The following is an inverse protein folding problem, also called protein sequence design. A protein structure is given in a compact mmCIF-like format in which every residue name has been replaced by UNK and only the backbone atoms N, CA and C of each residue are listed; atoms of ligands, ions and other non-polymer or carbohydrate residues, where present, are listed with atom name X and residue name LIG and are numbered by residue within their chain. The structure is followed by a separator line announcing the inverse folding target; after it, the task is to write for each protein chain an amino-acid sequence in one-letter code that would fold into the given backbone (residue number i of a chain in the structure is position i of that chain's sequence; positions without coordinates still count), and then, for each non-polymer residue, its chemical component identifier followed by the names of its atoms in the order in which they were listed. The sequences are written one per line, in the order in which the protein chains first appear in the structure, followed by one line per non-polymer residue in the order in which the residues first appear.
data_IF_212192877618
#
_entry.id   IF_212192877618
#
_cell.length_a   1.000
_cell.length_b   1.000
_cell.length_c   1.000
_cell.angle_alpha   90.00
_cell.angle_beta   90.00
_cell.angle_gamma   90.00
#
_symmetry.space_group_name_H-M   'P 1'
#
loop_
_entity.id
_entity.type
_entity.pdbx_description
1 polymer ?
#
# COMPACT_ATOMS: atom_id res chain seq x y z
N UNK A 1 6.54 -27.37 -9.71
CA UNK A 1 7.62 -27.28 -8.31
C UNK A 1 8.33 -25.81 -8.53
N UNK A 2 8.32 -24.42 -8.94
CA UNK A 2 9.82 -24.44 -8.93
C UNK A 2 9.56 -23.00 -8.13
N UNK A 3 11.03 -23.36 -7.12
CA UNK A 3 11.00 -22.26 -5.75
C UNK A 3 11.30 -20.72 -6.36
N UNK A 4 10.01 -19.92 -6.16
CA UNK A 4 10.26 -18.28 -6.36
C UNK A 4 11.37 -17.91 -5.32
N UNK A 5 12.60 -17.87 -5.99
CA UNK A 5 13.63 -17.47 -5.31
C UNK A 5 13.80 -15.91 -5.04
N UNK A 6 12.95 -15.54 -4.20
CA UNK A 6 12.93 -14.12 -3.79
C UNK A 6 14.00 -13.14 -3.85
N UNK A 7 14.54 -12.28 -4.13
CA UNK A 7 16.03 -11.32 -3.81
C UNK A 7 16.37 -11.79 -2.40
N UNK A 8 17.29 -12.30 -2.93
CA UNK A 8 18.58 -12.98 -1.50
C UNK A 8 18.90 -11.41 -0.50
N UNK A 9 18.47 -11.31 0.27
CA UNK A 9 18.43 -10.22 0.99
C UNK A 9 20.07 -10.26 1.65
N UNK A 10 20.38 -9.57 1.54
CA UNK A 10 21.96 -9.54 2.61
C UNK A 10 22.08 -9.21 3.71
N UNK A 11 22.29 -10.65 4.86
CA UNK A 11 22.07 -10.59 5.72
C UNK A 11 23.43 -10.03 6.51
N UNK A 12 24.14 -9.21 7.38
CA UNK A 12 25.04 -8.45 7.93
C UNK A 12 25.34 -9.39 9.57
N UNK A 13 26.59 -8.97 9.57
CA UNK A 13 27.61 -9.21 10.52
C UNK A 13 27.21 -8.54 11.93
N UNK A 14 27.12 -9.02 13.26
CA UNK A 14 26.73 -7.71 14.28
C UNK A 14 28.16 -6.35 14.36
N UNK A 15 29.36 -7.09 14.05
CA UNK A 15 30.52 -6.50 13.97
C UNK A 15 30.26 -4.98 13.09
N UNK A 16 29.76 -5.61 11.68
CA UNK A 16 29.20 -4.65 10.36
C UNK A 16 28.21 -3.72 10.74
N UNK A 17 27.44 -4.10 11.18
CA UNK A 17 26.22 -3.36 11.99
C UNK A 17 26.67 -2.55 12.86
N UNK A 18 27.24 -3.01 13.98
CA UNK A 18 27.89 -1.54 15.34
C UNK A 18 28.51 -1.03 14.01
N UNK A 19 29.47 -0.73 13.19
CA UNK A 19 30.06 -0.25 12.49
C UNK A 19 29.40 0.68 11.94
N UNK A 20 28.46 0.22 10.84
CA UNK A 20 27.46 1.24 9.86
C UNK A 20 26.41 2.34 11.30
N UNK A 21 26.13 1.42 12.28
CA UNK A 21 25.13 2.17 13.21
C UNK A 21 25.97 3.27 14.28
N UNK A 22 27.22 3.43 14.51
CA UNK A 22 28.13 3.59 15.08
C UNK A 22 27.63 3.37 16.60
N UNK A 23 27.20 2.40 16.67
CA UNK A 23 26.64 1.77 17.95
C UNK A 23 27.76 0.51 18.78
N UNK A 24 27.21 0.89 19.81
CA UNK A 24 28.26 -0.33 20.52
C UNK A 24 27.52 -2.11 20.49
N UNK A 25 28.50 -3.02 20.72
CA UNK A 25 27.72 -4.50 20.75
C UNK A 25 27.04 -4.56 21.86
N UNK A 26 27.07 -4.20 23.38
CA UNK A 26 25.87 -4.19 23.75
C UNK A 26 24.95 -3.59 23.10
N UNK A 27 24.67 -2.24 23.25
CA UNK A 27 23.46 -1.93 22.48
C UNK A 27 22.51 -2.79 21.27
N UNK A 28 23.25 -3.09 20.64
CA UNK A 28 22.86 -4.12 19.44
C UNK A 28 22.33 -5.15 19.86
N UNK A 29 23.25 -5.88 20.56
CA UNK A 29 22.62 -6.78 21.76
C UNK A 29 21.66 -6.73 22.29
N UNK A 30 21.17 -5.92 23.03
CA UNK A 30 19.99 -5.12 23.71
C UNK A 30 18.82 -4.86 22.88
N UNK A 31 19.29 -4.25 21.64
CA UNK A 31 18.00 -3.83 20.41
C UNK A 31 17.85 -5.34 20.28
N UNK A 32 18.71 -6.48 19.96
CA UNK A 32 17.83 -7.69 19.28
C UNK A 32 16.99 -8.70 20.22
N UNK A 33 17.78 -8.53 21.73
CA UNK A 33 16.77 -8.98 22.94
C UNK A 33 15.72 -8.43 23.04
N UNK A 34 15.62 -7.18 23.03
CA UNK A 34 14.19 -6.30 23.04
C UNK A 34 13.39 -6.41 21.65
N UNK A 35 13.69 -7.18 20.29
CA UNK A 35 13.20 -7.30 19.37
C UNK A 35 12.97 -5.47 18.64
N UNK A 36 13.75 -4.95 18.59
CA UNK A 36 13.68 -3.74 18.59
C UNK A 36 14.54 -3.37 17.32
N UNK A 37 15.18 -4.53 16.52
CA UNK A 37 16.06 -4.66 15.18
C UNK A 37 15.65 -6.14 14.98
N UNK A 38 15.21 -5.74 13.38
CA UNK A 38 14.54 -7.21 12.80
C UNK A 38 16.18 -8.00 12.66
N UNK A 39 16.33 -9.46 13.56
CA UNK A 39 17.16 -9.76 13.02
C UNK A 39 16.95 -11.86 12.44
N UNK A 40 17.77 -12.41 11.78
CA UNK A 40 17.56 -13.64 11.63
C UNK A 40 18.88 -14.21 12.21
N UNK A 41 18.31 -15.86 13.04
CA UNK A 41 19.05 -16.64 13.66
C UNK A 41 19.28 -17.93 12.28
N UNK A 42 20.63 -17.88 12.77
CA UNK A 42 21.18 -18.77 11.78
C UNK A 42 21.10 -20.21 12.36
N UNK A 43 21.41 -20.79 11.46
CA UNK A 43 21.37 -22.54 11.90
C UNK A 43 22.68 -22.79 12.95
N UNK A 44 23.49 -22.23 13.18
CA UNK A 44 24.66 -21.85 14.38
C UNK A 44 24.39 -21.37 15.47
N UNK A 45 22.78 -20.17 15.61
CA UNK A 45 22.75 -19.63 16.67
C UNK A 45 23.47 -18.10 16.84
N UNK A 46 23.66 -18.04 15.68
CA UNK A 46 24.01 -16.36 15.80
C UNK A 46 23.35 -15.80 15.12
N UNK A 47 22.78 -14.55 15.39
CA UNK A 47 22.26 -13.57 14.99
C UNK A 47 22.60 -12.79 13.67
N UNK A 48 22.14 -12.48 12.69
CA UNK A 48 22.13 -11.65 11.37
C UNK A 48 21.16 -10.71 10.82
N UNK A 49 21.75 -9.68 10.70
CA UNK A 49 20.77 -8.39 10.56
C UNK A 49 20.55 -7.81 8.92
N UNK A 50 19.25 -8.07 8.84
CA UNK A 50 19.24 -7.23 7.50
C UNK A 50 20.11 -6.32 7.16
N UNK A 51 20.30 -6.61 5.86
CA UNK A 51 20.90 -4.57 5.67
C UNK A 51 19.96 -3.76 5.15
N UNK A 52 18.69 -4.02 4.71
CA UNK A 52 17.54 -2.95 4.71
C UNK A 52 17.31 -2.44 5.97
N UNK A 53 17.19 -3.70 7.02
CA UNK A 53 17.26 -2.83 8.82
C UNK A 53 18.39 -2.04 9.04
N UNK A 54 19.35 -2.03 8.84
CA UNK A 54 20.65 -1.82 9.44
C UNK A 54 20.47 0.07 8.23
N UNK A 55 20.31 -0.05 7.01
CA UNK A 55 19.94 1.24 6.54
C UNK A 55 18.81 1.59 6.67
N UNK A 56 17.46 1.48 6.95
CA UNK A 56 16.71 2.06 7.81
C UNK A 56 17.00 2.63 9.15
N UNK A 57 17.78 2.15 9.88
CA UNK A 57 18.02 3.23 11.41
C UNK A 57 19.31 3.98 10.81
N UNK A 58 20.12 3.67 9.98
CA UNK A 58 21.36 4.54 9.93
C UNK A 58 20.78 6.25 9.61
N UNK A 59 19.38 5.81 8.14
CA UNK A 59 18.72 6.67 7.98
C UNK A 59 17.96 7.27 8.61
N UNK A 60 17.94 7.12 9.95
CA UNK A 60 17.20 8.19 11.00
C UNK A 60 15.92 7.43 11.50
N UNK A 61 15.39 6.37 10.83
CA UNK A 61 14.55 5.90 11.79
C UNK A 61 14.27 5.24 12.94
N UNK A 62 13.37 5.65 13.84
CA UNK A 62 13.13 4.73 14.88
C UNK A 62 13.55 3.22 15.38
N UNK A 63 13.81 2.98 16.28
CA UNK A 63 14.82 1.91 16.97
C UNK A 63 13.55 1.46 17.90
N UNK A 64 12.14 1.58 16.73
CA UNK A 64 11.03 0.82 17.83
C UNK A 64 10.33 -0.42 17.46
N UNK A 65 10.02 -0.95 18.54
CA UNK A 65 9.33 -1.99 18.79
C UNK A 65 7.67 -1.92 17.73
N UNK A 66 7.19 -1.37 17.84
CA UNK A 66 5.94 -0.65 17.44
C UNK A 66 6.45 -0.35 15.59
N UNK A 67 5.62 -1.64 15.03
CA UNK A 67 5.07 -1.02 13.40
C UNK A 67 4.63 0.08 13.83
N UNK A 68 4.76 0.98 13.11
CA UNK A 68 3.63 2.36 12.34
C UNK A 68 2.62 1.98 11.82
N UNK A 69 1.84 2.43 11.91
CA UNK A 69 0.71 1.77 10.57
C UNK A 69 0.05 2.54 10.49
N UNK A 70 -0.33 3.47 8.90
CA UNK A 70 -1.13 3.83 8.31
C UNK A 70 -2.29 3.55 7.83
N UNK A 71 -3.72 3.20 7.64
CA UNK A 71 -4.58 2.95 7.06
C UNK A 71 -5.06 3.55 6.31
N UNK A 72 -5.33 3.27 5.34
CA UNK A 72 -6.13 3.57 3.89
C UNK A 72 -7.21 2.89 3.57
N UNK A 73 -8.16 3.55 3.31
CA UNK A 73 -9.20 2.95 2.98
C UNK A 73 -10.08 4.22 1.65
N UNK A 74 -10.79 2.92 0.46
CA UNK A 74 -11.40 4.16 -0.43
C UNK A 74 -12.67 3.17 -0.69
N UNK A 75 -13.30 4.51 -1.04
CA UNK A 75 -15.10 4.21 -1.97
C UNK A 75 -14.92 4.85 -3.25
N UNK A 76 -15.77 4.72 -4.35
CA UNK A 76 -16.11 5.11 -5.13
C UNK A 76 -17.26 6.09 -5.06
N UNK A 77 -17.96 5.63 -4.29
CA UNK A 77 -19.12 6.51 -4.27
C UNK A 77 -19.33 7.02 -2.92
N UNK A 78 -20.05 8.25 -2.40
CA UNK A 78 -20.61 8.36 -1.27
C UNK A 78 -21.17 7.55 -0.27
N UNK A 79 -22.41 7.11 -1.22
CA UNK A 79 -23.76 6.08 -0.66
C UNK A 79 -22.85 4.80 0.07
N UNK A 80 -21.53 4.21 -0.28
CA UNK A 80 -20.79 3.24 0.27
C UNK A 80 -20.55 3.89 1.51
N UNK A 81 -20.43 4.99 2.57
CA UNK A 81 -19.90 5.28 3.28
C UNK A 81 -19.77 4.26 4.33
N UNK A 82 -21.06 3.79 4.79
CA UNK A 82 -21.22 2.25 6.01
C UNK A 82 -20.17 1.25 5.45
N UNK A 83 -19.81 1.27 4.33
CA UNK A 83 -18.72 0.17 3.78
C UNK A 83 -17.46 0.53 3.76
N UNK A 84 -17.01 1.58 3.93
CA UNK A 84 -15.70 2.37 4.53
C UNK A 84 -15.69 2.19 5.67
N UNK A 85 -16.52 2.89 6.72
CA UNK A 85 -16.25 2.75 8.27
C UNK A 85 -16.14 0.90 8.41
N UNK A 86 -16.90 0.02 8.16
CA UNK A 86 -16.64 -1.08 8.11
C UNK A 86 -15.40 -1.80 7.98
N UNK A 87 -14.50 -1.13 6.71
CA UNK A 87 -13.16 -1.32 6.20
C UNK A 87 -12.46 -1.20 7.05
N UNK A 88 -12.70 0.22 7.57
CA UNK A 88 -11.92 1.09 8.66
C UNK A 88 -11.60 0.14 9.87
N UNK A 89 -12.70 0.09 10.80
CA UNK A 89 -12.69 -1.10 11.34
C UNK A 89 -12.30 -2.06 11.26
N UNK A 90 -12.54 -2.85 10.45
CA UNK A 90 -11.66 -4.50 9.81
C UNK A 90 -10.13 -4.31 9.98
N UNK A 91 -9.53 -3.10 9.25
CA UNK A 91 -8.10 -2.88 9.28
C UNK A 91 -7.76 -2.60 10.76
N UNK A 92 -8.46 -1.87 11.47
CA UNK A 92 -8.19 -1.41 12.65
C UNK A 92 -7.38 -2.49 13.82
N UNK A 93 -8.68 -3.72 13.94
CA UNK A 93 -8.95 -4.48 14.21
C UNK A 93 -7.90 -5.68 14.16
N UNK A 94 -7.77 -5.66 12.48
CA UNK A 94 -5.94 -6.39 11.57
C UNK A 94 -4.32 -6.07 12.36
N UNK A 95 -4.40 -4.34 12.36
CA UNK A 95 -3.65 -4.02 13.00
C UNK A 95 -3.34 -4.19 14.27
N UNK A 96 -4.29 -4.14 15.21
CA UNK A 96 -4.36 -4.36 16.60
C UNK A 96 -3.65 -5.79 16.65
N UNK A 97 -4.05 -6.99 15.94
CA UNK A 97 -3.62 -8.27 16.28
C UNK A 97 -2.36 -8.53 15.52
N UNK A 98 -1.80 -7.57 14.72
CA UNK A 98 -0.63 -7.99 14.44
C UNK A 98 -0.09 -7.07 15.55
N UNK A 99 0.01 -6.30 16.39
CA UNK A 99 0.80 -5.13 17.12
C UNK A 99 1.49 -4.23 16.27
N UNK A 100 0.81 -3.97 15.73
CA UNK A 100 0.66 -2.02 14.86
C UNK A 100 0.05 -1.34 15.51
N UNK A 101 0.86 -0.28 15.53
CA UNK A 101 0.79 1.17 16.19
C UNK A 101 0.36 1.70 14.91
N UNK A 102 -1.35 2.18 15.06
CA UNK A 102 -2.30 3.10 13.91
C UNK A 102 -1.86 4.08 14.45
N UNK A 103 -0.80 5.26 13.60
CA UNK A 103 -0.44 6.51 13.33
C UNK A 103 -1.55 7.09 12.99
N UNK A 104 -2.88 7.08 12.17
CA UNK A 104 -3.38 7.33 11.12
C UNK A 104 -4.65 6.65 10.58
N UNK A 105 -5.35 6.99 10.33
CA UNK A 105 -6.74 6.63 9.17
C UNK A 105 -7.19 7.48 8.28
N UNK A 106 -6.48 7.37 7.03
CA UNK A 106 -6.55 8.06 5.71
C UNK A 106 -8.04 7.45 5.39
N UNK A 107 -8.62 8.21 4.46
CA UNK A 107 -10.01 7.55 3.85
C UNK A 107 -10.09 8.90 2.95
N UNK A 108 -10.22 8.25 0.85
CA UNK A 108 -11.16 9.15 0.59
C UNK A 108 -12.50 8.46 -0.63
N UNK A 109 -13.50 9.54 -1.07
CA UNK A 109 -14.72 8.95 -1.66
C UNK A 109 -13.92 9.96 -3.15
N UNK A 110 -13.37 8.77 -3.65
CA UNK A 110 -12.89 9.09 -5.15
C UNK A 110 -12.83 7.67 -6.38
N UNK A 111 -12.90 7.73 -7.20
CA UNK A 111 -12.25 6.91 -7.80
C UNK A 111 -10.47 6.41 -7.71
N UNK A 112 -10.24 5.14 -7.99
CA UNK A 112 -8.65 4.72 -7.92
C UNK A 112 -8.21 5.32 -9.00
N UNK A 113 -8.71 5.55 -10.09
CA UNK A 113 -7.90 6.51 -11.14
C UNK A 113 -7.60 7.60 -10.99
N UNK A 114 -7.87 8.49 -9.62
CA UNK A 114 -7.39 9.82 -9.27
C UNK A 114 -6.45 9.84 -8.45
N UNK A 115 -5.11 10.22 -9.39
CA UNK A 115 -3.77 10.50 -8.36
C UNK A 115 -4.29 11.83 -7.47
N UNK A 116 -4.65 13.03 -7.14
CA UNK A 116 -5.00 14.06 -6.57
C UNK A 116 -5.90 13.84 -5.23
N UNK A 117 -5.80 12.66 -4.95
CA UNK A 117 -7.07 12.56 -3.35
C UNK A 117 -6.10 12.70 -2.35
N UNK A 118 -6.88 13.30 -1.74
CA UNK A 118 -6.46 14.23 -0.24
C UNK A 118 -5.50 13.31 0.95
N UNK A 119 -6.71 12.14 1.00
CA UNK A 119 -6.09 11.19 1.80
C UNK A 119 -4.44 10.41 1.04
N UNK A 120 -5.01 10.29 0.11
CA UNK A 120 -3.63 9.74 -0.47
C UNK A 120 -2.46 10.25 -0.94
N UNK A 121 -2.84 11.73 -0.93
CA UNK A 121 -1.79 12.89 -1.03
C UNK A 121 -1.13 13.02 0.51
N UNK A 122 -1.86 12.63 1.63
CA UNK A 122 -1.26 12.62 3.45
C UNK A 122 -0.39 11.11 3.24
N UNK A 123 -0.81 10.07 2.79
CA UNK A 123 -0.58 9.09 2.69
C UNK A 123 1.03 8.92 2.23
N UNK A 124 1.40 9.61 1.08
CA UNK A 124 2.96 10.20 0.71
C UNK A 124 3.67 11.08 1.84
N UNK A 125 2.94 12.00 2.06
CA UNK A 125 3.78 12.84 3.18
C UNK A 125 4.07 12.12 4.70
N UNK A 126 3.20 11.19 5.10
CA UNK A 126 3.69 9.83 6.03
C UNK A 126 4.84 9.40 5.52
N UNK A 127 5.14 9.18 4.39
CA UNK A 127 5.93 7.82 4.09
C UNK A 127 7.04 8.63 3.63
N UNK A 128 7.23 9.77 2.86
CA UNK A 128 8.48 10.73 2.84
C UNK A 128 8.95 11.15 3.95
N UNK A 129 7.99 11.47 5.02
CA UNK A 129 8.22 12.17 6.46
C UNK A 129 9.15 10.42 7.28
N UNK A 130 9.07 9.62 6.36
CA UNK A 130 9.16 8.11 7.48
C UNK A 130 8.66 8.13 8.88
N UNK A 131 7.39 8.57 8.83
CA UNK A 131 6.34 8.66 10.14
C UNK A 131 5.76 7.47 10.02
N UNK A 132 5.83 6.49 8.77
CA UNK A 132 4.87 5.01 8.99
C UNK A 132 6.20 4.01 8.87
N UNK A 133 5.81 3.08 8.45
CA UNK A 133 6.33 1.85 8.59
C UNK A 133 5.33 0.74 7.15
N UNK A 134 4.42 1.00 7.68
CA UNK A 134 3.58 -0.17 6.52
C UNK A 134 2.27 0.63 6.63
N UNK A 135 1.49 0.97 5.52
CA UNK A 135 0.39 1.45 4.80
C UNK A 135 -0.30 -0.28 4.73
N UNK A 136 -1.57 0.05 5.18
CA UNK A 136 -2.52 -1.39 5.59
C UNK A 136 -3.49 -0.78 4.58
N UNK A 137 -4.41 -1.89 3.63
CA UNK A 137 -5.11 -1.50 2.77
C UNK A 137 -6.07 -2.71 2.99
N UNK A 138 -7.12 -2.35 3.06
CA UNK A 138 -8.19 -3.81 2.65
C UNK A 138 -7.75 -5.02 1.67
N UNK A 139 -7.98 -4.40 0.14
CA UNK A 139 -7.32 -4.52 -1.20
C UNK A 139 -6.73 -3.81 -1.33
N UNK A 140 -6.02 -4.02 -2.70
CA UNK A 140 -4.70 -3.98 -3.77
C UNK A 140 -5.47 -2.37 -4.69
N UNK A 141 -6.50 -2.43 -5.33
CA UNK A 141 -7.37 -1.43 -5.69
C UNK A 141 -7.59 -0.20 -5.08
N UNK A 142 -7.97 -0.82 -3.82
CA UNK A 142 -8.16 0.58 -2.98
C UNK A 142 -7.12 1.59 -2.81
N UNK A 143 -5.87 1.27 -2.70
CA UNK A 143 -5.07 2.50 -3.32
C UNK A 143 -4.53 2.99 -4.26
N UNK A 144 -4.94 1.76 -5.15
CA UNK A 144 -5.61 2.67 -6.86
C UNK A 144 -5.58 1.26 -7.64
N UNK A 145 -6.61 2.30 -8.99
CA UNK A 145 -6.55 1.06 -9.97
C UNK A 145 -5.63 0.74 -10.84
N UNK A 146 -4.32 1.86 -11.26
CA UNK A 146 -3.49 1.03 -11.98
C UNK A 146 -2.46 1.78 -10.88
N UNK A 147 -0.88 1.26 -11.83
CA UNK A 147 0.11 1.81 -11.09
C UNK A 147 0.20 1.18 -9.51
N UNK A 148 0.07 0.10 -9.39
CA UNK A 148 -0.10 -0.18 -7.72
C UNK A 148 1.66 -0.62 -7.73
N UNK A 149 2.27 -1.06 -8.74
CA UNK A 149 3.78 -1.39 -8.72
C UNK A 149 5.00 0.02 -8.80
N UNK A 150 4.17 0.84 -9.39
CA UNK A 150 5.08 1.96 -8.66
C UNK A 150 4.72 2.65 -7.31
N UNK A 151 3.34 2.31 -7.34
CA UNK A 151 3.45 3.13 -5.66
C UNK A 151 4.24 2.24 -4.68
N UNK A 152 3.85 0.74 -4.99
CA UNK A 152 4.57 -0.42 -4.22
C UNK A 152 6.23 -0.02 -4.25
N UNK A 153 6.69 0.28 -5.20
CA UNK A 153 8.23 0.72 -5.38
C UNK A 153 8.55 1.94 -4.55
N UNK A 154 7.53 3.23 -4.71
CA UNK A 154 7.82 4.13 -3.92
C UNK A 154 7.98 4.09 -2.51
N UNK A 155 6.86 3.55 -2.18
CA UNK A 155 6.92 3.30 -0.53
C UNK A 155 7.72 2.43 -0.30
N UNK A 156 8.78 1.31 -0.95
CA UNK A 156 10.01 0.67 -0.42
C UNK A 156 10.89 1.45 -0.77
N UNK A 157 10.95 2.36 -1.15
CA UNK A 157 12.23 3.53 -1.37
C UNK A 157 12.37 4.15 0.24
N UNK A 158 11.01 4.62 0.79
CA UNK A 158 11.33 5.45 1.95
C UNK A 158 11.35 4.12 3.33
N UNK A 159 11.34 2.70 2.63
CA UNK A 159 11.05 1.83 4.00
C UNK A 159 9.65 1.68 4.06
N UNK A 160 8.57 2.09 3.51
CA UNK A 160 7.51 1.52 3.81
C UNK A 160 6.61 0.02 2.96
N UNK A 161 6.18 -0.66 3.84
CA UNK A 161 5.51 -1.84 3.02
C UNK A 161 4.03 -1.72 3.03
N UNK A 162 3.28 -1.87 1.71
CA UNK A 162 2.51 -2.01 1.48
C UNK A 162 2.17 -3.36 1.49
N UNK A 163 0.52 -3.57 2.60
CA UNK A 163 0.12 -4.40 3.20
C UNK A 163 -1.43 -4.69 2.60
N UNK A 164 -2.09 -6.03 1.92
CA UNK A 164 -3.47 -5.97 1.87
C UNK A 164 -4.07 -6.80 2.51
N UNK A 165 -4.63 -7.11 3.04
CA UNK A 165 -5.33 -7.90 4.08
C UNK A 165 -6.32 -9.12 3.38
N UNK A 166 -7.17 -8.56 2.24
CA UNK A 166 -8.39 -9.65 1.86
C UNK A 166 -7.69 -10.02 0.92
N UNK A 167 -6.98 -9.82 0.14
CA UNK A 167 -6.33 -10.45 -0.96
C UNK A 167 -6.74 -9.69 -2.18
N UNK A 168 -7.55 -10.49 -2.91
CA UNK A 168 -8.18 -10.03 -4.07
C UNK A 168 -9.87 -9.62 -3.92
N UNK A 169 -10.08 -8.63 -4.70
CA UNK A 169 -11.40 -8.16 -4.71
C UNK A 169 -12.37 -8.88 -4.70
N UNK A 170 -13.41 -8.23 -3.94
CA UNK A 170 -14.67 -9.17 -4.21
C UNK A 170 -16.01 -8.63 -5.76
N UNK A 171 -16.42 -9.56 -5.54
CA UNK A 171 -17.15 -9.89 -7.36
C UNK A 171 -17.98 -8.60 -7.47
N UNK A 172 -18.66 -8.25 -6.36
CA UNK A 172 -19.40 -6.94 -5.93
C UNK A 172 -19.10 -5.90 -6.16
N UNK A 173 -17.70 -5.43 -6.93
CA UNK A 173 -16.80 -4.45 -6.91
C UNK A 173 -16.62 -4.12 -8.80
N UNK A 174 -18.02 -5.04 -9.28
CA UNK A 174 -18.44 -4.95 -11.03
C UNK A 174 -18.64 -3.65 -11.26
N UNK A 175 -19.35 -2.80 -10.24
CA UNK A 175 -20.04 -1.58 -10.80
C UNK A 175 -18.64 -0.65 -10.88
N UNK A 176 -18.01 -0.30 -9.88
CA UNK A 176 -16.62 0.01 -9.59
C UNK A 176 -15.66 0.02 -11.50
N UNK A 177 -15.24 -1.20 -11.49
CA UNK A 177 -15.00 -1.54 -12.09
C UNK A 177 -15.47 -0.98 -13.64
N UNK A 178 -17.01 -0.98 -13.73
CA UNK A 178 -17.64 -0.51 -15.26
C UNK A 178 -17.34 1.06 -15.09
N UNK A 179 -17.93 1.70 -14.03
CA UNK A 179 -17.80 2.93 -14.03
C UNK A 179 -16.04 3.31 -14.24
N UNK A 180 -14.97 2.78 -13.48
CA UNK A 180 -13.41 3.66 -13.76
C UNK A 180 -13.80 3.49 -15.37
N UNK A 181 -13.57 2.27 -16.20
CA UNK A 181 -13.88 1.76 -17.70
C UNK A 181 -14.64 2.90 -18.31
N UNK A 182 -15.37 3.70 -18.08
CA UNK A 182 -16.46 4.68 -18.41
C UNK A 182 -15.63 5.71 -18.61
N UNK A 183 -14.77 6.06 -17.15
CA UNK A 183 -14.09 7.09 -16.95
C UNK A 183 -12.91 7.39 -18.05
N UNK A 184 -12.27 6.20 -18.00
CA UNK A 184 -10.55 6.13 -19.05
C UNK A 184 -11.60 6.05 -19.80
N UNK A 185 -12.71 5.91 -21.04
CA UNK A 185 -12.90 6.20 -22.25
C UNK A 185 -13.72 7.71 -22.38
N UNK A 186 -13.87 8.07 -21.67
CA UNK A 186 -14.31 9.60 -21.43
C UNK A 186 -13.80 10.73 -21.60
N UNK A 187 -12.35 10.04 -20.70
CA UNK A 187 -10.86 10.97 -21.19
C UNK A 187 -9.77 10.55 -22.34
N UNK A 188 -10.41 9.56 -22.79
CA UNK A 188 -9.46 9.58 -24.24
C UNK A 188 -10.52 9.69 -25.35
N UNK A 189 -11.78 9.43 -25.15
CA UNK A 189 -12.51 10.54 -25.90
C UNK A 189 -12.57 11.85 -26.60
N UNK A 190 -12.35 12.50 -24.85
CA UNK A 190 -12.07 13.91 -24.74
C UNK A 190 -10.80 14.16 -25.70
N UNK A 191 -9.63 13.73 -25.66
CA UNK A 191 -8.62 13.93 -25.86
C UNK A 191 -8.39 13.85 -27.82
N UNK A 192 -9.20 12.74 -28.32
CA UNK A 192 -9.09 12.27 -29.75
C UNK A 192 -10.38 13.10 -29.86
N UNK A 193 -11.65 13.56 -29.55
CA UNK A 193 -12.36 13.85 -30.29
C UNK A 193 -12.57 15.68 -29.96
N UNK A 194 -12.27 15.91 -28.86
CA UNK A 194 -12.35 17.42 -28.09
C UNK A 194 -14.05 17.54 -27.08
N UNK A 195 -12.98 18.29 -25.92
CA UNK A 195 -14.21 17.90 -24.69
C UNK A 195 -15.60 18.17 -25.14
N UNK A 196 -16.26 19.08 -25.97
CA UNK A 196 -17.51 19.21 -26.22
C UNK A 196 -17.86 18.47 -27.68
N UNK A 197 -17.15 17.57 -28.21
CA UNK A 197 -17.57 17.10 -29.41
C UNK A 197 -18.67 16.30 -29.36
N UNK A 198 -19.63 16.03 -30.17
CA UNK A 198 -20.84 15.11 -30.63
C UNK A 198 -20.33 13.81 -30.27
N UNK A 199 -19.33 13.35 -31.04
CA UNK A 199 -18.45 12.44 -31.74
C UNK A 199 -18.11 11.88 -30.16
N UNK A 200 -17.22 12.40 -29.05
CA UNK A 200 -17.29 12.08 -27.82
C UNK A 200 -18.59 11.50 -27.20
N UNK A 201 -19.33 12.30 -26.99
CA UNK A 201 -20.90 11.38 -26.19
C UNK A 201 -21.40 10.46 -26.84
N UNK A 202 -21.14 10.23 -28.43
CA UNK A 202 -21.74 9.56 -29.12
C UNK A 202 -21.19 7.75 -28.54
N UNK A 203 -19.94 7.65 -28.66
CA UNK A 203 -18.59 7.14 -27.88
C UNK A 203 -19.03 5.96 -26.87
N UNK A 204 -19.27 7.63 -25.69
CA UNK A 204 -19.43 7.05 -24.27
C UNK A 204 -20.70 6.63 -24.15
N UNK A 205 -21.46 6.85 -24.71
CA UNK A 205 -23.15 6.76 -24.09
C UNK A 205 -23.55 5.11 -25.33
N UNK A 206 -22.60 4.70 -26.33
CA UNK A 206 -22.52 3.49 -26.64
C UNK A 206 -22.18 2.50 -26.46
N UNK A 207 -20.64 2.87 -25.44
CA UNK A 207 -20.17 2.06 -25.09
C UNK A 207 -20.87 1.91 -23.64
N UNK A 208 -21.58 2.81 -23.17
CA UNK A 208 -21.92 2.55 -21.78
C UNK A 208 -23.24 1.32 -21.80
N UNK A 209 -24.06 1.34 -23.20
CA UNK A 209 -24.75 0.24 -23.88
C UNK A 209 -24.74 -1.00 -23.84
N UNK A 210 -23.52 -0.63 -24.62
CA UNK A 210 -22.52 -2.00 -24.62
C UNK A 210 -22.27 -2.90 -23.20
N UNK A 211 -22.08 -2.14 -22.43
CA UNK A 211 -21.98 -2.61 -20.99
C UNK A 211 -22.49 -2.91 -20.24
N UNK A 212 -23.79 -2.77 -20.49
CA UNK A 212 -24.91 -2.82 -19.94
C UNK A 212 -25.61 -3.86 -20.62
N UNK A 213 -25.91 -4.46 -21.88
CA UNK A 213 -26.04 -5.66 -23.00
C UNK A 213 -25.12 -6.68 -22.35
N UNK A 214 -23.32 -6.34 -22.49
CA UNK A 214 -22.87 -8.04 -22.08
C UNK A 214 -23.17 -8.00 -20.38
N UNK A 215 -23.35 -6.68 -19.31
CA UNK A 215 -23.30 -6.89 -18.43
C UNK A 215 -24.82 -8.12 -18.05
N UNK A 216 -25.86 -7.80 -18.71
CA UNK A 216 -27.33 -8.48 -18.56
C UNK A 216 -27.42 -10.10 -18.34
N UNK A 217 -26.25 -10.73 -18.96
CA UNK A 217 -26.32 -12.27 -19.54
C UNK A 217 -25.44 -12.72 -18.54
N UNK A 218 -25.55 -12.21 -17.37
CA UNK A 218 -24.68 -13.13 -16.12
C UNK A 218 -25.74 -13.51 -15.18
#
# INVERSE_FOLDING_TARGET
MLAVSGPSERLLRPKEVCQRLGISYPTLARWVREGKIRAVRTAGGKYRIPESEVRRIAEGAPVSKEVRAVIYARVSSPEQKSDLEGQVQYLTQYCSSRGYKVVDVLSDIASGLRANREGLLKLFEYATNRQVDVVVVAYRDRLTRFGLEYLEYFFRQYGVRVEAVLGEEPKDARQELVEDLIEIVNSFAGKLYGLRSRRKRTLVEGFRKLLEEVGGHE
#
